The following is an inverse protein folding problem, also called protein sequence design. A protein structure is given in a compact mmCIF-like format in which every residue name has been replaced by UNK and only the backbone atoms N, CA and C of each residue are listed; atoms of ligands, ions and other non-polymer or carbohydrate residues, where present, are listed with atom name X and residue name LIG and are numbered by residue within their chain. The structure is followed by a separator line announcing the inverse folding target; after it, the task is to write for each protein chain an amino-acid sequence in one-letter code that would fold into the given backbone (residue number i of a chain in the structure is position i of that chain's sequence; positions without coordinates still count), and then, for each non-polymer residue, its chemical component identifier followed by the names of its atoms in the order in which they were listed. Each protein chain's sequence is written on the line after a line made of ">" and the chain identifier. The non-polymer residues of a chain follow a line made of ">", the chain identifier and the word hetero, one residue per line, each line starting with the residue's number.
data_IF_769741968793
#
_entry.id   IF_769741968793
#
_cell.length_a   1.000
_cell.length_b   1.000
_cell.length_c   1.000
_cell.angle_alpha   90.00
_cell.angle_beta   90.00
_cell.angle_gamma   90.00
#
_symmetry.space_group_name_H-M   'P 1'
#
loop_
_entity.id
_entity.type
_entity.pdbx_description
1 polymer ?
#
# COMPACT_ATOMS: atom_id res chain seq x y z
N UNK A 1 -9.02 -16.62 -3.69
CA UNK A 1 -8.03 -15.98 -2.80
C UNK A 1 -7.72 -14.61 -3.29
N UNK A 2 -7.07 -13.79 -2.71
CA UNK A 2 -6.86 -12.04 -3.22
C UNK A 2 -5.13 -12.33 -2.98
N UNK A 3 -4.56 -11.62 -4.29
CA UNK A 3 -2.97 -11.68 -4.25
C UNK A 3 -2.49 -10.12 -4.43
N UNK A 4 -1.54 -9.93 -4.03
CA UNK A 4 -1.09 -9.08 -3.64
C UNK A 4 0.76 -8.41 -4.67
N UNK A 5 0.60 -7.80 -5.36
CA UNK A 5 1.67 -7.05 -6.11
C UNK A 5 2.46 -5.99 -5.54
N UNK A 6 3.81 -6.15 -4.82
CA UNK A 6 4.53 -5.36 -4.14
C UNK A 6 5.15 -4.41 -4.79
N UNK A 7 5.83 -5.15 -6.59
CA UNK A 7 6.52 -4.58 -6.88
C UNK A 7 6.06 -3.51 -7.64
N UNK A 8 4.19 -3.10 -7.29
CA UNK A 8 3.99 -1.89 -7.67
C UNK A 8 4.21 -0.71 -7.23
N UNK A 9 4.48 -0.58 -5.64
CA UNK A 9 4.99 0.27 -5.10
C UNK A 9 6.61 1.33 -5.80
N UNK A 10 6.14 2.08 -5.86
CA UNK A 10 6.86 3.10 -7.07
C UNK A 10 8.15 3.27 -6.18
N UNK A 11 8.54 3.32 -4.47
CA UNK A 11 9.90 3.32 -3.71
C UNK A 11 9.60 2.96 -2.10
N UNK A 12 10.84 3.01 -1.89
CA UNK A 12 10.58 2.29 -0.09
C UNK A 12 10.04 3.46 0.39
N UNK A 13 10.27 4.71 0.23
CA UNK A 13 10.02 5.69 1.01
C UNK A 13 8.48 5.78 1.39
N UNK A 14 7.55 5.65 0.10
CA UNK A 14 6.18 5.67 -0.30
C UNK A 14 5.56 5.03 0.59
N UNK A 15 6.86 3.21 0.85
CA UNK A 15 5.90 2.64 2.12
C UNK A 15 6.04 3.37 3.59
N UNK A 16 7.41 3.48 3.82
CA UNK A 16 8.20 3.88 5.34
C UNK A 16 6.93 5.21 5.72
N UNK A 17 6.73 6.03 4.59
CA UNK A 17 5.84 7.13 5.76
C UNK A 17 4.50 6.59 5.29
N UNK A 18 3.39 5.90 4.56
CA UNK A 18 2.30 5.44 4.83
C UNK A 18 2.28 4.80 6.13
N UNK A 19 3.49 3.84 6.30
CA UNK A 19 3.10 3.66 7.91
C UNK A 19 3.54 4.18 9.35
N UNK A 20 4.60 5.49 8.90
CA UNK A 20 4.39 6.54 9.91
C UNK A 20 3.10 7.17 10.30
N UNK A 21 2.66 7.75 9.35
CA UNK A 21 1.18 8.22 8.90
C UNK A 21 0.16 7.15 9.60
N UNK A 22 0.25 5.73 9.49
CA UNK A 22 -0.68 5.18 9.93
C UNK A 22 -0.53 4.53 11.47
N UNK A 23 0.72 5.04 12.07
CA UNK A 23 1.05 4.99 13.18
C UNK A 23 0.57 6.28 14.49
N UNK A 24 0.49 7.45 13.31
CA UNK A 24 -0.91 8.31 13.72
C UNK A 24 -2.28 8.33 13.57
N UNK A 25 -2.58 7.61 13.19
CA UNK A 25 -4.01 7.32 12.49
C UNK A 25 -4.44 7.82 11.48
N UNK A 26 -3.25 8.08 10.58
CA UNK A 26 -3.79 8.33 8.88
C UNK A 26 -3.84 7.15 8.32
N UNK A 27 -4.87 6.84 8.25
CA UNK A 27 -4.55 5.48 7.14
C UNK A 27 -4.79 5.60 5.59
N UNK A 28 -5.00 6.56 5.19
CA UNK A 28 -5.40 6.64 3.80
C UNK A 28 -4.23 6.83 2.80
N UNK A 29 -3.00 6.64 3.08
CA UNK A 29 -1.48 6.30 2.31
C UNK A 29 -1.40 4.95 1.84
N UNK A 30 -1.77 4.44 3.20
CA UNK A 30 -1.89 2.24 3.61
C UNK A 30 -2.99 2.03 2.63
N UNK A 31 -3.99 2.54 2.43
CA UNK A 31 -5.31 2.13 1.60
C UNK A 31 -4.84 1.93 0.14
N UNK A 32 -3.94 3.44 -0.61
CA UNK A 32 -3.71 3.59 -1.85
C UNK A 32 -2.85 2.54 -1.83
N UNK A 33 -1.87 2.44 -1.33
CA UNK A 33 -0.57 1.24 -1.56
C UNK A 33 -1.61 -0.10 -2.01
N UNK A 34 -2.42 -0.31 -0.90
CA UNK A 34 -3.10 -1.58 -1.13
C UNK A 34 -3.79 -1.68 -2.67
N UNK A 35 -4.69 -0.77 -2.69
CA UNK A 35 -5.24 -0.62 -3.81
C UNK A 35 -4.58 -0.40 -5.25
N UNK A 36 -3.66 -0.08 -5.34
CA UNK A 36 -2.05 -0.28 -6.63
C UNK A 36 -2.09 -1.84 -6.27
N UNK A 37 -1.74 -2.48 -5.39
CA UNK A 37 -0.71 -3.60 -5.39
C UNK A 37 -2.36 -4.75 -5.77
N UNK A 38 -2.96 -4.31 -5.19
CA UNK A 38 -4.49 -5.52 -5.58
C UNK A 38 -4.04 -6.10 -6.70
N UNK A 39 -4.14 -7.54 -6.62
CA UNK A 39 -4.65 -7.84 -7.96
C UNK A 39 -5.95 -8.67 -8.10
N UNK A 40 -6.69 -8.52 -9.02
CA UNK A 40 -7.88 -8.17 -9.16
C UNK A 40 -7.63 -10.33 -10.30
N UNK A 41 -7.50 -11.15 -9.82
CA UNK A 41 -8.06 -11.77 -11.08
C UNK A 41 -9.25 -11.71 -11.17
N UNK A 42 -9.72 -11.50 -12.48
CA UNK A 42 -10.71 -12.03 -13.67
C UNK A 42 -10.49 -13.05 -14.07
#
# INVERSE_FOLDING_TARGET
>A
GYGIDWSRIDSQQQWIQANIEGFYGNLNPLIKIFEICFIQNT
#
